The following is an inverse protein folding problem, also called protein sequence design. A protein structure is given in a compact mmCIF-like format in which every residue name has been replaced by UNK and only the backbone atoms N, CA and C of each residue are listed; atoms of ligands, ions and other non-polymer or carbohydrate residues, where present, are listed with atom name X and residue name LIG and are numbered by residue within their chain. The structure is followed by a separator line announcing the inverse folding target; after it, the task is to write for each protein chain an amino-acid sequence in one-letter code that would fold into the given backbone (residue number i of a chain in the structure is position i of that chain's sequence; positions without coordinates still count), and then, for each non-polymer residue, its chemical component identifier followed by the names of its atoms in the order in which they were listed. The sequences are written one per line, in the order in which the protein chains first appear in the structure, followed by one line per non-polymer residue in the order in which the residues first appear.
data_IF_251760929883
#
_entry.id   IF_251760929883
#
_cell.length_a   1.000
_cell.length_b   1.000
_cell.length_c   1.000
_cell.angle_alpha   90.00
_cell.angle_beta   90.00
_cell.angle_gamma   90.00
#
_symmetry.space_group_name_H-M   'P 1'
#
loop_
_entity.id
_entity.type
_entity.pdbx_description
1 polymer ?
#
# COMPACT_ATOMS: atom_id res chain seq x y z
N UNK A 1 16.90 -6.08 -17.21
CA UNK A 1 15.08 -6.03 -17.68
C UNK A 1 14.28 -6.11 -16.19
N UNK A 2 13.77 -4.90 -16.37
CA UNK A 2 13.07 -4.75 -14.84
C UNK A 2 11.44 -5.76 -15.47
N UNK A 3 11.36 -6.19 -14.35
CA UNK A 3 9.62 -7.31 -14.52
C UNK A 3 9.22 -6.53 -13.68
N UNK A 4 8.42 -5.16 -13.63
CA UNK A 4 7.33 -4.37 -13.00
C UNK A 4 5.90 -4.35 -13.54
N UNK A 5 5.01 -4.08 -13.09
CA UNK A 5 3.72 -4.09 -13.49
C UNK A 5 3.06 -2.66 -12.58
N UNK A 6 2.72 -1.62 -13.34
CA UNK A 6 2.56 -0.93 -12.80
C UNK A 6 0.72 -1.05 -12.45
N UNK A 7 0.32 -0.94 -10.98
CA UNK A 7 -0.98 -1.32 -10.13
C UNK A 7 -1.40 0.14 -10.21
N UNK A 8 -2.19 0.65 -11.12
CA UNK A 8 -3.15 2.23 -11.35
C UNK A 8 -4.15 1.76 -10.89
N UNK A 9 -4.76 2.71 -10.21
CA UNK A 9 -6.54 2.80 -10.19
C UNK A 9 -7.52 2.02 -10.50
N UNK A 10 -8.12 0.59 -10.40
CA UNK A 10 -9.25 0.41 -11.03
C UNK A 10 -10.48 1.01 -11.10
N UNK A 11 -11.08 0.92 -12.15
CA UNK A 11 -12.04 2.08 -12.70
C UNK A 11 -13.13 1.78 -11.76
N UNK A 12 -13.59 0.09 -11.58
CA UNK A 12 -14.64 -0.11 -11.14
C UNK A 12 -14.81 -0.54 -9.78
N UNK A 13 -13.35 0.24 -9.10
CA UNK A 13 -13.56 0.03 -7.83
C UNK A 13 -14.25 0.90 -7.19
N UNK A 14 -14.36 0.64 -5.54
CA UNK A 14 -14.54 2.65 -5.13
C UNK A 14 -13.92 2.20 -3.58
N UNK A 15 -12.78 1.57 -3.03
CA UNK A 15 -11.67 1.87 -2.51
C UNK A 15 -11.53 3.20 -2.41
N UNK A 16 -11.55 3.83 -0.91
CA UNK A 16 -10.90 4.70 -0.84
C UNK A 16 -9.31 5.01 -1.51
N UNK A 17 -8.59 3.76 -1.18
CA UNK A 17 -7.00 4.19 -1.01
C UNK A 17 -6.81 4.58 -2.63
N UNK A 18 -6.89 3.07 -3.31
CA UNK A 18 -6.58 2.55 -4.82
C UNK A 18 -7.86 2.26 -5.75
N UNK A 19 -9.21 2.73 -5.30
CA UNK A 19 -10.14 2.79 -6.37
C UNK A 19 -10.33 3.96 -7.45
N UNK A 20 -10.66 3.56 -8.32
CA UNK A 20 -10.52 4.97 -9.51
C UNK A 20 -12.24 5.04 -9.53
N UNK A 21 -12.78 4.48 -8.95
CA UNK A 21 -14.89 4.69 -8.77
C UNK A 21 -14.86 5.81 -7.53
N UNK A 22 -14.05 5.55 -6.88
CA UNK A 22 -14.43 6.59 -5.44
C UNK A 22 -13.63 8.29 -5.97
N UNK A 23 -15.01 9.08 -6.38
CA UNK A 23 -14.33 10.22 -6.34
C UNK A 23 -13.76 11.54 -5.10
N UNK A 24 -14.21 10.74 -4.55
CA UNK A 24 -13.22 11.25 -2.91
C UNK A 24 -11.95 10.67 -2.34
N UNK A 25 -11.46 9.14 -2.99
CA UNK A 25 -10.31 8.57 -2.64
C UNK A 25 -9.21 9.45 -3.41
N UNK A 26 -7.81 8.45 -2.99
CA UNK A 26 -6.39 9.09 -2.80
C UNK A 26 -6.41 8.42 -4.11
N UNK A 27 -6.80 7.79 -4.85
CA UNK A 27 -6.29 6.84 -6.65
C UNK A 27 -5.16 6.45 -6.23
N UNK A 28 -4.53 5.97 -5.50
CA UNK A 28 -2.77 5.47 -4.94
C UNK A 28 -2.59 4.60 -6.01
N UNK A 29 -1.81 5.02 -6.89
CA UNK A 29 -0.74 4.24 -7.87
C UNK A 29 0.49 3.19 -7.08
N UNK A 30 0.32 2.38 -7.62
CA UNK A 30 1.70 1.40 -6.72
C UNK A 30 2.54 0.78 -8.26
N UNK A 31 3.75 0.09 -8.24
CA UNK A 31 4.21 -0.20 -8.62
C UNK A 31 4.61 -1.96 -8.12
N UNK A 32 4.22 -3.43 -8.81
CA UNK A 32 4.87 -4.37 -8.26
C UNK A 32 5.94 -4.57 -9.27
N UNK A 33 6.65 -5.16 -8.15
CA UNK A 33 8.35 -5.31 -8.69
C UNK A 33 8.47 -6.86 -8.65
N UNK A 34 8.37 -7.49 -8.90
CA UNK A 34 8.54 -9.19 -9.31
C UNK A 34 9.95 -9.66 -9.04
N UNK A 35 11.02 -8.94 -9.39
CA UNK A 35 12.12 -9.44 -8.79
C UNK A 35 12.73 -9.73 -7.56
N UNK A 36 12.15 -8.13 -7.23
CA UNK A 36 12.53 -8.00 -5.78
C UNK A 36 11.40 -8.58 -4.99
N UNK A 37 10.38 -8.70 -5.21
CA UNK A 37 9.06 -8.94 -4.25
C UNK A 37 8.60 -8.03 -3.67
N UNK A 38 8.56 -6.66 -4.29
CA UNK A 38 8.44 -5.57 -3.41
C UNK A 38 6.95 -4.97 -4.50
N UNK A 39 6.52 -4.35 -3.29
CA UNK A 39 4.68 -3.48 -4.06
C UNK A 39 5.78 -1.99 -3.46
N UNK A 40 6.41 -1.34 -4.42
CA UNK A 40 6.38 0.39 -4.21
C UNK A 40 5.48 1.54 -4.72
N UNK A 41 5.37 2.28 -4.00
CA UNK A 41 4.77 3.36 -4.36
C UNK A 41 5.19 5.08 -3.90
N UNK A 42 5.83 5.89 -4.56
CA UNK A 42 5.59 7.50 -4.72
C UNK A 42 4.79 8.57 -4.16
N UNK A 43 4.62 9.29 -3.90
CA UNK A 43 3.33 10.18 -3.53
C UNK A 43 3.77 11.38 -2.42
N UNK A 44 2.73 12.08 -3.04
CA UNK A 44 3.16 13.78 -2.63
C UNK A 44 1.87 13.97 -2.00
N UNK A 45 1.74 13.73 -0.72
CA UNK A 45 0.15 14.16 0.38
C UNK A 45 0.36 15.70 0.37
N UNK A 46 -0.42 16.00 -0.36
CA UNK A 46 -1.26 17.58 -0.18
C UNK A 46 -1.93 17.81 1.40
N UNK A 47 -2.32 19.40 1.35
CA UNK A 47 -2.62 19.66 2.52
C UNK A 47 -4.06 19.14 3.16
N UNK A 48 -4.71 18.30 1.97
CA UNK A 48 -6.22 18.03 2.36
C UNK A 48 -5.97 16.82 3.26
N UNK A 49 -4.76 16.44 3.68
CA UNK A 49 -4.26 14.76 4.15
C UNK A 49 -3.45 15.46 5.38
N UNK A 50 -3.37 17.09 5.72
CA UNK A 50 -2.59 16.59 6.81
C UNK A 50 -3.27 16.50 8.40
N UNK A 51 -3.02 16.21 9.29
CA UNK A 51 -3.16 16.31 10.57
C UNK A 51 -2.52 17.91 11.05
N UNK A 52 -1.94 17.51 12.69
CA UNK A 52 -1.61 19.04 12.88
C UNK A 52 -0.33 19.54 12.12
N UNK A 53 -0.35 20.81 12.27
CA UNK A 53 0.93 21.99 11.72
C UNK A 53 1.77 21.36 10.61
N UNK A 54 0.67 20.94 9.26
CA UNK A 54 1.69 20.81 8.12
C UNK A 54 2.06 19.10 7.97
N UNK A 55 1.67 18.80 9.11
CA UNK A 55 2.06 17.19 9.10
C UNK A 55 1.32 16.32 8.33
N UNK A 56 1.63 15.17 7.97
CA UNK A 56 0.97 14.09 6.99
C UNK A 56 0.03 13.60 8.37
N UNK A 57 -1.59 13.24 8.29
CA UNK A 57 -2.38 12.81 9.67
C UNK A 57 -2.07 11.29 9.30
N UNK A 58 -1.89 10.91 10.99
CA UNK A 58 -1.58 9.29 11.39
C UNK A 58 -2.45 8.55 10.64
N UNK A 59 -3.35 8.58 10.45
CA UNK A 59 -4.31 7.85 9.96
C UNK A 59 -4.19 7.66 8.53
N UNK A 60 -3.49 8.94 7.60
CA UNK A 60 -3.39 9.03 6.56
C UNK A 60 -2.16 8.20 6.24
N UNK A 61 -1.38 8.42 7.07
CA UNK A 61 -0.27 7.50 7.25
C UNK A 61 -0.37 5.77 7.30
N UNK A 62 -1.21 5.42 8.22
CA UNK A 62 -1.66 4.06 8.52
C UNK A 62 -2.18 3.59 7.34
N UNK A 63 -2.91 4.69 6.42
CA UNK A 63 -3.68 3.86 5.21
C UNK A 63 -2.54 3.36 4.73
N UNK A 64 -1.57 4.33 3.90
CA UNK A 64 -0.58 3.89 2.96
C UNK A 64 0.12 2.97 3.54
N UNK A 65 0.48 2.85 4.78
CA UNK A 65 1.32 1.00 4.94
C UNK A 65 0.05 0.36 4.97
N UNK A 66 -1.19 0.55 5.29
CA UNK A 66 -2.26 -0.69 5.10
C UNK A 66 -2.35 -0.98 3.74
N UNK A 67 -2.37 -0.06 3.19
CA UNK A 67 -2.80 -0.27 0.94
C UNK A 67 -1.31 -0.94 0.77
N UNK A 68 -0.07 -0.38 0.80
CA UNK A 68 0.94 -1.12 0.13
C UNK A 68 0.90 -2.63 0.43
N UNK A 69 0.64 -2.46 2.27
CA UNK A 69 0.52 -4.12 2.26
C UNK A 69 -0.61 -5.11 1.91
N UNK A 70 -1.56 -4.78 1.36
CA UNK A 70 -2.21 -5.09 0.85
C UNK A 70 -2.34 -5.40 -0.48
N UNK A 71 -1.26 -4.99 -1.28
CA UNK A 71 -1.18 -5.62 -2.62
C UNK A 71 0.20 -6.47 -2.96
N UNK A 72 0.55 -6.58 -1.32
CA UNK A 72 2.08 -7.35 -1.45
C UNK A 72 1.05 -8.79 -1.70
N UNK A 73 0.00 -8.98 -1.24
CA UNK A 73 -0.32 -10.39 -1.47
C UNK A 73 -0.71 -10.81 -2.74
N UNK A 74 -1.19 -9.69 -3.81
CA UNK A 74 -1.43 -10.11 -5.22
C UNK A 74 0.09 -11.12 -5.72
N UNK A 75 1.61 -11.13 -5.14
CA UNK A 75 2.31 -12.19 -5.60
C UNK A 75 1.44 -13.52 -5.11
N UNK A 76 1.36 -13.76 -4.35
CA UNK A 76 0.40 -15.14 -3.70
C UNK A 76 -1.08 -15.50 -4.17
N UNK A 77 -1.76 -14.55 -5.60
CA UNK A 77 -2.48 -14.18 -6.48
C UNK A 77 -3.81 -14.73 -5.36
N UNK A 78 -3.97 -14.03 -3.80
CA UNK A 78 -4.63 -14.63 -2.69
C UNK A 78 -5.76 -13.20 -2.52
N UNK A 79 -7.11 -13.47 -1.74
CA UNK A 79 -7.35 -12.44 -1.15
C UNK A 79 -7.40 -12.09 0.03
N UNK A 80 -6.95 -11.51 0.46
CA UNK A 80 -6.61 -11.37 2.14
C UNK A 80 -7.27 -10.04 2.45
N UNK A 81 -7.34 -10.02 4.12
CA UNK A 81 -8.37 -9.05 4.58
C UNK A 81 -6.79 -8.72 5.72
N UNK A 82 -6.96 -6.98 6.35
CA UNK A 82 -6.42 -6.66 7.56
C UNK A 82 -6.91 -7.31 8.38
N UNK A 83 -6.19 -7.81 9.19
CA UNK A 83 -6.65 -8.51 10.54
C UNK A 83 -5.85 -7.62 11.54
N UNK A 84 -5.07 -7.43 11.51
CA UNK A 84 -4.30 -6.31 12.53
C UNK A 84 -3.13 -5.99 11.97
N UNK A 85 -2.98 -4.63 12.50
CA UNK A 85 -2.48 -3.29 11.64
C UNK A 85 -1.69 -2.67 13.07
N UNK A 86 0.03 -2.51 13.09
CA UNK A 86 0.45 -1.99 13.98
C UNK A 86 1.47 -0.97 13.37
N UNK A 87 1.07 0.16 13.83
CA UNK A 87 2.40 1.74 12.97
C UNK A 87 3.28 2.26 14.25
N UNK A 88 4.71 2.22 13.97
CA UNK A 88 5.47 2.93 14.53
C UNK A 88 5.36 4.27 13.85
N UNK A 89 5.28 5.01 14.48
CA UNK A 89 5.86 6.77 13.87
C UNK A 89 6.78 7.14 14.05
N UNK A 90 7.90 7.07 13.23
CA UNK A 90 9.29 7.37 13.72
C UNK A 90 9.88 9.25 13.60
N UNK A 91 9.60 10.07 12.04
CA UNK A 91 9.72 10.80 11.70
C UNK A 91 8.52 11.38 11.14
N UNK A 92 8.10 12.43 11.73
CA UNK A 92 7.04 13.24 10.75
C UNK A 92 7.38 13.07 9.27
N UNK A 93 5.94 13.08 9.26
CA UNK A 93 5.82 12.99 7.18
C UNK A 93 4.85 14.27 6.55
N UNK A 94 6.07 14.89 6.17
CA UNK A 94 5.40 16.30 5.77
C UNK A 94 4.81 16.51 4.60
N UNK A 95 3.77 17.42 4.88
CA UNK A 95 3.11 17.42 3.57
C UNK A 95 3.52 18.48 2.01
N UNK A 96 3.43 17.96 1.06
CA UNK A 96 4.13 18.34 0.31
C UNK A 96 5.49 18.35 -0.64
N UNK A 97 5.68 17.26 0.56
CA UNK A 97 7.17 16.41 0.30
C UNK A 97 7.21 15.12 -0.33
N UNK A 98 7.72 14.83 -1.29
CA UNK A 98 7.96 13.01 -1.45
C UNK A 98 8.07 12.31 -0.58
N UNK A 99 7.13 10.83 -0.41
CA UNK A 99 7.35 10.00 0.08
C UNK A 99 7.71 8.66 -0.77
N UNK A 100 7.97 7.64 -0.51
CA UNK A 100 8.53 6.59 -1.09
C UNK A 100 7.69 5.75 0.13
N UNK A 101 7.07 4.42 -0.42
CA UNK A 101 6.24 4.07 0.23
C UNK A 101 6.35 2.29 -0.20
N UNK A 102 6.78 1.23 0.69
CA UNK A 102 7.41 0.05 -0.03
C UNK A 102 6.50 -1.15 1.02
N UNK A 103 5.88 -2.37 0.45
CA UNK A 103 5.38 -3.16 1.26
C UNK A 103 6.11 -4.88 0.99
N UNK A 104 6.47 -5.53 1.61
CA UNK A 104 7.10 -7.03 1.48
C UNK A 104 6.86 -7.75 2.44
N UNK A 105 6.91 -9.26 2.36
CA UNK A 105 6.48 -10.43 2.92
C UNK A 105 7.34 -10.61 3.75
N UNK A 106 7.36 -10.99 4.85
CA UNK A 106 8.38 -11.67 6.59
C UNK A 106 8.02 -12.80 6.55
N UNK A 107 6.55 -13.32 6.51
CA UNK A 107 6.27 -14.91 6.73
C UNK A 107 5.22 -14.95 6.54
N UNK A 108 4.95 -16.64 6.10
CA UNK A 108 3.52 -16.78 6.02
C UNK A 108 3.14 -18.43 6.88
N UNK A 109 2.00 -18.26 7.99
CA UNK A 109 1.60 -19.33 8.22
C UNK A 109 0.09 -19.94 8.45
N UNK A 110 -0.15 -21.09 7.86
CA UNK A 110 -1.37 -21.19 8.01
C UNK A 110 -2.30 -20.00 6.62
N UNK A 111 -3.34 -19.81 6.74
CA UNK A 111 -3.94 -18.52 5.97
C UNK A 111 -3.54 -17.30 6.44
N UNK A 112 -2.57 -16.69 7.45
CA UNK A 112 -1.63 -15.50 8.13
C UNK A 112 -0.65 -15.02 7.23
N UNK A 113 -0.78 -14.07 6.68
CA UNK A 113 0.43 -13.47 5.73
C UNK A 113 0.95 -12.43 7.19
N UNK A 114 2.19 -12.64 6.94
CA UNK A 114 2.90 -11.26 7.77
C UNK A 114 3.81 -10.64 6.89
N UNK A 115 3.22 -8.74 6.60
CA UNK A 115 3.81 -8.51 6.24
C UNK A 115 4.10 -7.06 6.67
N UNK A 116 5.13 -6.15 5.94
CA UNK A 116 5.74 -5.24 6.51
C UNK A 116 5.96 -4.10 5.19
N UNK A 117 5.25 -2.78 5.80
CA UNK A 117 5.35 -1.47 5.06
C UNK A 117 6.10 -0.53 5.53
N UNK A 118 6.73 0.54 4.97
CA UNK A 118 7.85 1.11 5.06
C UNK A 118 7.85 2.50 4.38
N UNK A 119 7.52 3.66 5.17
CA UNK A 119 7.61 4.78 4.45
C UNK A 119 8.75 5.93 4.53
N UNK A 120 9.70 5.74 3.86
CA UNK A 120 11.03 6.74 3.67
C UNK A 120 10.91 8.05 2.79
N UNK A 121 11.97 9.03 3.41
CA UNK A 121 11.56 10.99 2.81
C UNK A 121 12.90 10.38 1.25
N UNK A 122 13.01 11.07 0.69
CA UNK A 122 13.70 10.76 -0.69
C UNK A 122 15.43 10.83 0.19
N UNK A 123 15.65 11.71 1.47
CA UNK A 123 17.37 11.12 2.10
C UNK A 123 17.37 9.57 2.45
N UNK A 124 16.28 9.28 2.31
CA UNK A 124 16.56 7.48 2.94
C UNK A 124 16.24 7.48 4.18
N UNK A 125 15.77 8.64 4.92
CA UNK A 125 15.40 8.57 6.39
C UNK A 125 13.74 8.14 6.47
N UNK A 126 13.60 7.02 7.35
CA UNK A 126 12.43 5.61 7.84
C UNK A 126 11.77 7.08 8.37
N UNK A 127 10.56 7.13 7.90
CA UNK A 127 9.39 8.15 8.39
C UNK A 127 8.41 7.25 9.42
N UNK A 128 8.25 5.80 8.77
CA UNK A 128 7.18 5.17 9.64
C UNK A 128 7.13 3.98 9.06
N UNK A 129 7.04 2.70 9.56
CA UNK A 129 6.86 1.56 9.66
C UNK A 129 5.58 0.81 10.42
N UNK A 130 5.35 -0.58 9.78
CA UNK A 130 3.72 -0.96 9.52
C UNK A 130 4.33 -2.26 10.28
N UNK A 131 3.77 -2.77 10.66
CA UNK A 131 3.48 -4.28 10.37
C UNK A 131 1.90 -4.96 10.18
N UNK A 132 2.04 -5.97 9.45
CA UNK A 132 0.36 -6.65 9.55
C UNK A 132 0.09 -7.80 9.71
N UNK A 133 -0.68 -8.29 10.05
CA UNK A 133 -1.29 -9.40 9.46
C UNK A 133 -2.33 -9.46 8.61
N UNK A 134 -2.35 -10.46 7.90
CA UNK A 134 -3.54 -10.14 6.97
C UNK A 134 -4.01 -12.18 7.01
N UNK A 135 -5.20 -12.00 6.94
CA UNK A 135 -5.91 -13.47 6.54
C UNK A 135 -6.25 -13.67 5.25
N UNK A 136 -5.99 -14.74 4.86
CA UNK A 136 -7.06 -14.83 3.68
C UNK A 136 -8.34 -15.71 3.84
N UNK A 137 -9.18 -14.84 2.70
CA UNK A 137 -10.22 -14.98 2.57
C UNK A 137 -11.48 -16.38 1.41
N UNK A 138 -10.07 -16.48 0.46
CA UNK A 138 -10.36 -16.68 -0.98
C UNK A 138 -9.14 -16.76 -1.80
N UNK A 139 -9.23 -17.30 -3.10
CA UNK A 139 -8.41 -16.96 -4.04
C UNK A 139 -8.72 -15.71 -5.03
N UNK A 140 -7.55 -15.10 -5.90
CA UNK A 140 -8.59 -14.31 -6.44
C UNK A 140 -8.87 -14.61 -8.10
N UNK A 141 -10.04 -14.04 -8.08
CA UNK A 141 -10.34 -14.87 -9.22
C UNK A 141 -9.48 -14.05 -10.85
N UNK A 142 -9.09 -15.39 -11.58
CA UNK A 142 -8.21 -15.02 -12.47
C UNK A 142 -8.91 -14.39 -13.74
N UNK A 143 -10.03 -14.90 -13.90
CA UNK A 143 -10.80 -14.03 -15.41
C UNK A 143 -11.00 -12.39 -14.82
N UNK A 144 -11.49 -12.12 -13.58
CA UNK A 144 -11.94 -11.03 -13.45
C UNK A 144 -10.55 -9.90 -13.36
N UNK A 145 -9.49 -11.10 -12.81
CA UNK A 145 -8.32 -9.95 -12.48
C UNK A 145 -7.51 -9.56 -13.98
N UNK A 146 -7.65 -10.34 -15.20
CA UNK A 146 -7.40 -10.50 -16.58
C UNK A 146 -8.15 -9.44 -17.13
N UNK A 147 -9.59 -9.41 -16.99
CA UNK A 147 -10.47 -8.22 -17.28
C UNK A 147 -9.87 -6.65 -16.79
N UNK A 148 -9.96 -6.98 -15.67
CA UNK A 148 -9.67 -5.65 -15.22
C UNK A 148 -8.40 -5.01 -15.59
N UNK A 149 -7.34 -6.10 -16.21
CA UNK A 149 -5.88 -5.95 -16.39
C UNK A 149 -5.84 -4.81 -17.77
N UNK A 150 -7.05 -5.24 -18.60
CA UNK A 150 -7.53 -4.95 -20.22
C UNK A 150 -7.69 -3.62 -19.87
#
# INVERSE_FOLDING_TARGET
MTDTITLAPNPTNKCFGCGGANDLGMKLTFVQDNVNRRIVGKFILGEAYQGGGGMGHGGIIALLLDEVMGKVCRFREVRAVTAELAVQYLKPVKVNEEIIVEGYETEVKGRNLFLVGEIRNNAGDMLARGTGRFVVIGQKEKAAAEVRSL
#
